data_IF_446721015862
#
_entry.id   IF_446721015862
#
_cell.length_a   1.000
_cell.length_b   1.000
_cell.length_c   1.000
_cell.angle_alpha   90.00
_cell.angle_beta   90.00
_cell.angle_gamma   90.00
#
_symmetry.space_group_name_H-M   'P 1'
#
loop_
_entity.id
_entity.type
_entity.pdbx_description
1 polymer ?
#
# COMPACT_ATOMS: atom_id res chain seq x y z
N UNK A 1 28.69 -6.29 -12.29
CA UNK A 1 28.50 -4.83 -11.69
C UNK A 1 28.20 -5.71 -10.41
N UNK A 2 27.54 -4.32 -9.56
CA UNK A 2 26.95 -4.22 -8.27
C UNK A 2 25.83 -3.13 -8.24
N UNK A 3 24.84 -3.54 -7.62
CA UNK A 3 23.51 -2.56 -7.64
C UNK A 3 23.07 -2.58 -6.12
N UNK A 4 22.11 -1.68 -5.77
CA UNK A 4 22.09 -1.50 -4.40
C UNK A 4 20.43 -1.49 -4.74
N UNK A 5 19.18 -1.81 -4.48
CA UNK A 5 18.21 -1.85 -4.42
C UNK A 5 17.49 -1.43 -3.15
N UNK A 6 17.04 0.02 -2.91
CA UNK A 6 16.40 0.80 -1.47
C UNK A 6 15.03 0.05 -1.60
N UNK A 7 14.22 -0.79 -0.78
CA UNK A 7 13.05 -1.52 -0.31
C UNK A 7 12.60 -2.89 -1.15
N UNK A 8 12.57 -3.78 -0.34
CA UNK A 8 12.50 -5.12 -0.72
C UNK A 8 10.67 -5.43 -1.09
N UNK A 9 9.72 -4.49 -1.53
CA UNK A 9 8.45 -4.73 -1.97
C UNK A 9 8.24 -5.17 -3.28
N UNK A 10 7.55 -5.54 -4.32
CA UNK A 10 7.18 -6.23 -5.35
C UNK A 10 7.92 -5.78 -6.57
N UNK A 11 7.86 -4.09 -6.65
CA UNK A 11 9.12 -3.48 -7.36
C UNK A 11 10.75 -4.13 -7.32
N UNK A 12 11.24 -4.07 -5.62
CA UNK A 12 12.27 -3.88 -5.82
C UNK A 12 12.56 -5.53 -5.96
N UNK A 13 11.77 -6.50 -5.50
CA UNK A 13 12.25 -8.07 -6.02
C UNK A 13 12.13 -7.87 -7.52
N UNK A 14 11.18 -7.53 -8.17
CA UNK A 14 10.92 -7.67 -9.97
C UNK A 14 12.17 -7.28 -10.75
N UNK A 15 13.04 -5.72 -10.12
CA UNK A 15 14.11 -5.37 -10.25
C UNK A 15 15.21 -6.16 -10.68
N UNK A 16 15.25 -6.77 -8.86
CA UNK A 16 16.64 -7.62 -8.77
C UNK A 16 16.05 -8.79 -9.39
N UNK A 17 15.10 -9.72 -9.94
CA UNK A 17 14.98 -11.15 -10.70
C UNK A 17 15.35 -10.22 -12.33
N UNK A 18 15.38 -9.21 -12.73
CA UNK A 18 15.18 -9.25 -14.54
C UNK A 18 16.81 -8.77 -14.57
N UNK A 19 17.29 -8.10 -12.81
CA UNK A 19 19.26 -8.42 -12.99
C UNK A 19 19.30 -9.30 -13.46
N UNK A 20 19.35 -10.02 -12.03
CA UNK A 20 19.91 -11.46 -12.09
C UNK A 20 20.05 -12.87 -12.70
N UNK A 21 18.63 -12.15 -13.94
CA UNK A 21 18.24 -13.28 -14.82
C UNK A 21 19.48 -12.76 -16.09
N UNK A 22 20.33 -11.62 -15.73
CA UNK A 22 21.10 -11.34 -17.26
C UNK A 22 22.05 -12.75 -17.54
N UNK A 23 22.40 -13.06 -18.64
CA UNK A 23 23.81 -13.79 -18.72
C UNK A 23 24.90 -12.99 -19.35
N UNK A 24 24.74 -11.43 -19.96
CA UNK A 24 25.47 -10.58 -20.28
C UNK A 24 26.44 -10.39 -19.62
N UNK A 25 26.04 -10.24 -17.98
CA UNK A 25 27.14 -9.35 -17.39
C UNK A 25 26.35 -10.10 -15.61
N UNK A 26 27.83 -10.46 -14.89
CA UNK A 26 27.93 -10.54 -13.72
C UNK A 26 26.79 -9.50 -12.52
N UNK A 27 25.28 -9.86 -12.41
CA UNK A 27 25.62 -8.62 -11.51
C UNK A 27 24.89 -9.30 -9.87
N UNK A 28 25.88 -8.24 -8.83
CA UNK A 28 25.61 -8.78 -7.85
C UNK A 28 24.79 -7.47 -7.32
N UNK A 29 23.72 -8.23 -6.67
CA UNK A 29 22.29 -7.41 -6.24
C UNK A 29 22.29 -7.17 -4.40
N UNK A 30 22.62 -5.72 -3.91
CA UNK A 30 21.85 -5.69 -2.39
C UNK A 30 20.83 -5.29 -2.07
N UNK A 31 19.81 -5.70 -1.53
CA UNK A 31 18.39 -4.96 -1.12
C UNK A 31 18.35 -4.51 0.05
N UNK A 32 18.08 -3.45 0.12
CA UNK A 32 17.93 -2.90 1.54
C UNK A 32 16.77 -2.66 1.88
N UNK A 33 16.25 -2.79 3.02
CA UNK A 33 15.23 -2.52 3.76
C UNK A 33 15.24 -2.03 5.21
N UNK A 34 14.20 -1.02 5.10
CA UNK A 34 14.00 -0.24 6.73
C UNK A 34 13.85 -1.31 7.77
N UNK A 35 12.70 -2.87 7.60
CA UNK A 35 12.12 -3.29 8.05
C UNK A 35 12.92 -4.80 8.71
N UNK A 36 13.25 -5.57 9.20
CA UNK A 36 13.95 -6.89 9.57
C UNK A 36 13.33 -8.24 8.06
N UNK A 37 11.43 -7.36 7.98
CA UNK A 37 11.06 -8.25 7.36
C UNK A 37 10.70 -7.70 6.24
N UNK A 38 11.24 -8.45 4.82
CA UNK A 38 10.94 -8.51 3.25
C UNK A 38 9.49 -8.24 3.11
N UNK A 39 9.33 -7.99 2.06
CA UNK A 39 8.21 -8.45 0.92
C UNK A 39 7.56 -6.85 1.19
N UNK A 40 7.48 -5.97 1.79
CA UNK A 40 6.63 -4.53 1.36
C UNK A 40 5.25 -4.76 2.04
N UNK A 41 4.13 -4.09 0.68
CA UNK A 41 3.36 -3.79 1.39
C UNK A 41 2.34 -5.75 0.87
N UNK A 42 2.94 -6.63 0.41
CA UNK A 42 2.65 -7.81 0.09
C UNK A 42 2.17 -8.50 1.60
N UNK A 43 3.12 -8.21 2.48
CA UNK A 43 3.15 -8.24 4.45
C UNK A 43 2.88 -7.70 4.72
N UNK A 44 2.70 -6.05 4.68
CA UNK A 44 1.91 -5.14 5.66
C UNK A 44 0.90 -4.12 4.96
N UNK A 45 0.22 -4.76 3.70
CA UNK A 45 -0.70 -3.94 2.78
C UNK A 45 -1.42 -4.73 2.37
N UNK A 46 -1.47 -6.06 1.88
CA UNK A 46 -2.45 -7.00 1.49
C UNK A 46 -3.19 -7.48 2.77
N UNK A 47 -4.43 -7.00 2.44
CA UNK A 47 -5.26 -7.40 3.40
C UNK A 47 -5.29 -9.45 3.99
N UNK A 48 -5.46 -9.74 5.53
CA UNK A 48 -5.20 -10.61 5.94
C UNK A 48 -6.41 -11.39 5.33
N UNK A 49 -7.58 -11.35 4.66
CA UNK A 49 -8.41 -12.16 4.18
C UNK A 49 -8.21 -12.88 2.29
N UNK A 50 -6.91 -12.14 2.22
CA UNK A 50 -6.41 -12.06 0.89
C UNK A 50 -5.28 -12.79 0.88
N UNK A 51 -5.14 -13.85 1.33
CA UNK A 51 -3.86 -15.02 1.27
C UNK A 51 -3.49 -15.53 0.05
N UNK A 52 -4.18 -15.83 -1.46
CA UNK A 52 -3.97 -16.19 -2.46
C UNK A 52 -2.75 -14.85 -3.05
N UNK A 53 -3.03 -13.83 -2.98
CA UNK A 53 -2.15 -12.61 -3.51
C UNK A 53 -1.03 -12.58 -2.80
N UNK A 54 -0.98 -13.19 -1.12
CA UNK A 54 0.36 -13.13 -0.81
C UNK A 54 1.31 -14.51 -1.25
N UNK A 55 0.75 -14.89 -2.26
CA UNK A 55 1.63 -16.49 -2.70
C UNK A 55 2.49 -16.18 -3.91
N UNK A 56 2.53 -14.59 -3.93
CA UNK A 56 3.83 -13.95 -5.29
C UNK A 56 5.33 -13.95 -4.20
N UNK A 57 5.00 -14.16 -2.91
CA UNK A 57 6.59 -14.22 -1.83
C UNK A 57 6.70 -15.22 -2.65
N UNK A 58 6.80 -16.36 -3.22
CA UNK A 58 7.41 -17.57 -3.56
C UNK A 58 8.10 -17.68 -4.84
N UNK A 59 7.79 -16.20 -5.24
CA UNK A 59 8.38 -15.96 -6.75
C UNK A 59 9.74 -15.30 -6.10
N UNK A 60 9.81 -14.39 -5.00
CA UNK A 60 10.52 -13.49 -4.39
C UNK A 60 11.66 -14.43 -3.82
N UNK A 61 11.48 -15.39 -2.97
CA UNK A 61 12.14 -16.01 -2.58
C UNK A 61 12.96 -16.78 -3.63
N UNK A 62 12.71 -17.05 -4.66
CA UNK A 62 13.17 -17.99 -5.83
C UNK A 62 14.52 -16.92 -6.13
N UNK A 63 14.37 -15.73 -6.21
CA UNK A 63 15.49 -14.85 -6.63
C UNK A 63 16.57 -14.51 -5.59
N UNK A 64 15.63 -14.56 -4.23
CA UNK A 64 16.14 -14.35 -2.96
C UNK A 64 17.50 -15.54 -2.71
N UNK A 65 17.37 -16.88 -3.42
CA UNK A 65 18.05 -18.38 -2.99
C UNK A 65 19.16 -17.92 -4.27
N UNK A 66 19.20 -16.97 -4.88
CA UNK A 66 20.16 -16.55 -5.78
C UNK A 66 21.77 -16.24 -5.08
N UNK A 67 22.93 -16.77 -5.48
CA UNK A 67 24.16 -16.58 -5.01
C UNK A 67 24.56 -15.14 -5.16
N UNK A 68 24.47 -14.50 -5.88
CA UNK A 68 24.92 -12.90 -6.16
C UNK A 68 23.72 -12.07 -5.32
N UNK A 69 22.49 -12.55 -5.29
CA UNK A 69 21.56 -11.53 -4.18
C UNK A 69 21.92 -11.51 -2.31
N UNK A 70 21.98 -10.45 -2.19
CA UNK A 70 21.88 -10.10 -0.89
C UNK A 70 20.57 -9.12 -0.56
N UNK A 71 20.28 -9.63 0.97
CA UNK A 71 18.87 -9.21 1.58
C UNK A 71 19.66 -8.70 2.80
N UNK A 72 19.66 -6.95 3.07
CA UNK A 72 20.33 -6.48 4.34
C UNK A 72 19.20 -5.66 4.91
N UNK A 73 18.38 -6.40 5.20
CA UNK A 73 16.86 -5.66 6.37
C UNK A 73 17.53 -5.13 7.85
N UNK A 74 16.66 -4.14 8.17
CA UNK A 74 16.75 -3.85 9.42
C UNK A 74 17.66 -2.12 9.04
N UNK A 75 17.67 -1.94 7.52
CA UNK A 75 18.96 -0.61 7.37
C UNK A 75 18.21 -0.01 6.76
N UNK A 76 17.85 1.12 7.04
CA UNK A 76 17.23 2.50 6.95
C UNK A 76 18.02 3.95 6.55
N UNK A 77 17.75 4.03 4.82
CA UNK A 77 18.33 4.78 4.27
C UNK A 77 18.05 6.42 4.31
N UNK A 78 19.15 7.13 4.59
CA UNK A 78 19.27 7.96 5.09
C UNK A 78 19.25 8.31 6.92
N UNK A 79 19.52 7.24 7.28
CA UNK A 79 19.33 7.40 8.97
C UNK A 79 20.56 6.31 9.05
N UNK A 80 21.00 5.01 8.55
CA UNK A 80 21.76 4.22 8.55
C UNK A 80 22.86 4.44 7.55
N UNK A 81 22.60 4.69 6.55
CA UNK A 81 23.44 4.65 5.75
C UNK A 81 23.40 5.77 4.44
N UNK A 82 24.04 6.71 4.18
CA UNK A 82 23.55 7.92 2.94
C UNK A 82 23.49 6.84 1.56
N UNK A 83 22.54 8.47 0.52
CA UNK A 83 22.87 7.92 -0.84
C UNK A 83 24.28 7.71 -1.32
N UNK A 84 25.05 9.32 -0.56
CA UNK A 84 26.56 9.56 -0.91
C UNK A 84 27.02 8.22 -0.46
N UNK A 85 27.43 7.57 0.54
CA UNK A 85 27.51 5.71 0.84
C UNK A 85 27.32 5.11 0.02
N UNK A 86 25.91 5.08 -0.53
CA UNK A 86 25.46 3.92 -1.57
C UNK A 86 26.28 4.05 -3.08
N UNK A 87 26.33 5.92 -3.27
CA UNK A 87 26.80 5.54 -4.46
C UNK A 87 28.23 5.44 -4.28
N UNK A 88 29.18 5.56 -3.23
CA UNK A 88 30.76 5.23 -3.23
C UNK A 88 31.10 3.52 -2.76
N UNK A 89 30.13 2.55 -2.62
CA UNK A 89 29.70 0.78 -2.60
C UNK A 89 29.19 0.43 -3.47
N UNK A 90 28.47 0.78 -4.72
CA UNK A 90 27.91 0.17 -5.80
C UNK A 90 27.98 0.71 -7.21
N UNK A 91 28.05 0.60 -8.40
CA UNK A 91 27.63 0.77 -9.69
C UNK A 91 26.44 1.63 -9.54
N UNK A 92 25.40 1.15 -9.12
CA UNK A 92 23.85 1.73 -9.46
C UNK A 92 23.11 1.39 -8.02
N UNK A 93 21.79 2.58 -8.41
CA UNK A 93 21.10 2.79 -7.44
C UNK A 93 19.98 2.66 -7.74
N UNK A 94 19.14 1.69 -7.26
CA UNK A 94 17.81 1.41 -7.48
C UNK A 94 16.68 1.87 -6.32
N UNK A 95 15.36 2.78 -6.51
CA UNK A 95 14.98 3.47 -5.41
C UNK A 95 13.28 2.31 -5.94
N UNK A 96 13.39 1.69 -4.52
CA UNK A 96 11.85 0.55 -4.97
C UNK A 96 11.15 1.10 -3.63
N UNK A 97 11.30 1.97 -3.17
CA UNK A 97 10.45 2.43 -1.65
C UNK A 97 9.42 2.56 -1.38
N UNK A 98 8.22 2.35 -2.56
CA UNK A 98 7.12 2.97 -2.70
C UNK A 98 6.52 3.82 -2.68
N UNK A 99 5.16 3.78 -1.36
CA UNK A 99 4.71 5.23 -1.36
C UNK A 99 4.17 5.30 0.20
N UNK A 100 4.29 5.25 1.03
CA UNK A 100 4.51 4.96 2.52
C UNK A 100 3.91 6.19 3.18
N UNK A 101 3.32 7.47 2.29
CA UNK A 101 2.76 8.45 3.30
C UNK A 101 1.56 8.57 2.56
N UNK A 102 0.23 8.66 3.46
CA UNK A 102 -0.93 9.33 2.77
C UNK A 102 -1.15 10.34 2.20
N UNK A 103 -2.18 10.76 1.33
CA UNK A 103 -2.26 12.30 1.15
C UNK A 103 -3.64 12.66 1.69
N UNK A 104 -3.27 13.69 2.16
CA UNK A 104 -4.14 14.98 3.36
C UNK A 104 -5.26 14.88 2.73
N UNK A 105 -6.39 15.09 3.08
CA UNK A 105 -7.90 15.47 2.44
C UNK A 105 -7.93 17.07 2.37
N UNK A 106 -6.98 17.45 3.33
CA UNK A 106 -6.80 19.26 3.25
C UNK A 106 -8.17 19.66 3.65
N UNK A 107 -9.19 19.18 4.66
CA UNK A 107 -10.20 19.96 4.59
C UNK A 107 -10.20 20.53 6.52
N UNK A 108 -10.68 21.19 6.89
CA UNK A 108 -11.14 21.64 8.55
C UNK A 108 -11.54 20.27 9.32
N UNK A 109 -10.97 20.26 10.26
CA UNK A 109 -11.33 19.07 11.27
C UNK A 109 -10.76 17.77 10.61
N UNK A 110 -9.45 17.56 9.69
CA UNK A 110 -8.88 16.49 9.64
C UNK A 110 -8.10 16.00 10.34
N UNK A 111 -7.76 16.84 11.53
CA UNK A 111 -6.87 16.58 12.37
C UNK A 111 -7.47 15.94 13.51
N UNK A 112 -9.00 15.94 13.69
CA UNK A 112 -9.66 15.91 14.97
C UNK A 112 -9.38 13.93 15.46
N UNK A 113 -9.59 13.89 16.57
CA UNK A 113 -9.07 12.17 16.93
C UNK A 113 -10.24 11.16 16.55
N UNK A 114 -9.94 10.30 16.18
CA UNK A 114 -10.98 9.50 15.04
C UNK A 114 -10.90 9.79 13.53
N UNK A 115 -10.18 10.98 13.03
CA UNK A 115 -9.93 11.02 11.64
C UNK A 115 -8.45 10.37 11.40
N UNK A 116 -8.51 9.01 11.10
CA UNK A 116 -7.08 8.17 11.04
C UNK A 116 -6.96 8.03 9.26
N UNK A 117 -6.08 8.22 8.41
CA UNK A 117 -5.11 8.06 7.39
C UNK A 117 -5.21 6.28 6.84
N UNK A 118 -6.06 6.08 5.86
CA UNK A 118 -6.25 4.19 5.76
C UNK A 118 -4.93 3.25 6.02
N UNK A 119 -3.67 4.15 5.42
CA UNK A 119 -2.59 3.15 5.64
C UNK A 119 -2.13 2.82 7.17
N UNK A 120 -2.70 3.77 8.13
CA UNK A 120 -2.17 3.40 9.73
C UNK A 120 -3.33 1.96 10.17
N UNK A 121 -4.40 2.01 9.24
CA UNK A 121 -5.53 1.28 10.03
C UNK A 121 -4.76 0.21 9.37
N UNK A 122 -4.64 0.10 7.87
CA UNK A 122 -4.31 -1.16 7.06
C UNK A 122 -2.75 -1.21 7.86
N UNK A 123 -2.12 -0.83 8.01
CA UNK A 123 -0.83 -1.08 8.94
C UNK A 123 -0.80 -1.57 10.36
N UNK A 124 -1.71 -1.05 10.57
CA UNK A 124 -2.12 -1.66 12.28
C UNK A 124 -2.82 -3.06 11.97
N UNK A 125 -3.74 -3.61 11.32
CA UNK A 125 -4.01 -4.48 11.11
C UNK A 125 -3.29 -5.66 10.36
N UNK A 126 -2.65 -5.35 9.62
CA UNK A 126 -1.43 -5.94 9.56
C UNK A 126 -0.21 -6.39 10.01
N UNK A 127 -0.26 -5.84 10.92
CA UNK A 127 1.13 -6.20 12.03
C UNK A 127 2.15 -5.29 11.27
N UNK A 128 2.26 -4.24 10.51
CA UNK A 128 3.49 -3.28 10.33
C UNK A 128 3.89 -2.91 11.91
N UNK A 129 5.18 -2.72 11.95
CA UNK A 129 6.05 -2.10 13.00
C UNK A 129 5.79 -0.34 13.24
N UNK A 130 5.41 0.00 12.27
CA UNK A 130 5.39 1.94 12.15
C UNK A 130 3.69 2.13 13.18
N UNK A 131 3.21 1.04 12.93
CA UNK A 131 1.40 1.11 13.34
C UNK A 131 1.30 0.34 13.95
N UNK A 132 1.73 -0.54 15.07
CA UNK A 132 1.41 -1.33 15.77
C UNK A 132 0.53 -0.66 16.91
N UNK A 133 0.96 0.59 17.06
CA UNK A 133 0.66 1.22 18.61
C UNK A 133 -0.30 2.06 18.30
N UNK A 134 -0.77 2.14 17.06
CA UNK A 134 -1.99 3.11 16.62
C UNK A 134 -3.30 2.92 17.34
N UNK A 135 -3.38 3.90 18.21
CA UNK A 135 -4.95 3.62 18.78
C UNK A 135 -5.94 3.87 18.13
N UNK A 136 -6.93 2.62 17.13
CA UNK A 136 -7.95 2.27 16.61
C UNK A 136 -9.29 2.09 17.62
N UNK A 137 -10.02 3.12 18.21
CA UNK A 137 -11.14 2.95 18.74
C UNK A 137 -12.34 2.69 18.03
N UNK A 138 -12.28 1.10 18.20
CA UNK A 138 -14.04 0.71 16.91
C UNK A 138 -14.79 0.98 18.40
N UNK A 139 -15.55 1.37 19.17
CA UNK A 139 -16.26 1.72 19.76
C UNK A 139 -17.62 2.51 19.14
N UNK A 140 -17.16 2.68 18.09
CA UNK A 140 -17.90 3.65 17.30
C UNK A 140 -19.09 2.95 16.35
N UNK A 141 -20.54 3.27 15.83
CA UNK A 141 -21.16 2.53 15.01
C UNK A 141 -20.82 2.57 13.70
N UNK A 142 -21.00 3.91 13.25
CA UNK A 142 -20.57 4.53 11.91
C UNK A 142 -19.40 4.58 11.34
N UNK A 143 -18.55 4.04 10.23
CA UNK A 143 -17.53 4.52 9.99
C UNK A 143 -17.62 5.01 8.43
N UNK A 144 -16.98 6.01 7.98
CA UNK A 144 -16.83 6.63 6.36
C UNK A 144 -15.57 6.33 5.92
N UNK A 145 -15.55 6.22 5.05
CA UNK A 145 -13.99 5.54 4.54
C UNK A 145 -14.18 6.33 3.43
N UNK A 146 -13.04 7.23 3.00
CA UNK A 146 -13.65 8.31 1.47
C UNK A 146 -12.52 8.13 0.78
N UNK A 147 -13.27 7.83 -0.35
CA UNK A 147 -12.26 7.01 -1.65
C UNK A 147 -12.98 5.82 -2.53
N UNK A 148 -13.29 5.29 -3.78
CA UNK A 148 -12.97 4.34 -4.28
C UNK A 148 -12.30 3.67 -4.89
N UNK A 149 -11.21 3.58 -4.00
CA UNK A 149 -10.41 2.25 -4.45
C UNK A 149 -10.32 0.81 -3.97
N UNK A 150 -9.20 -0.03 -3.98
CA UNK A 150 -9.40 -1.25 -3.84
C UNK A 150 -9.10 -0.77 -1.81
N UNK A 151 -8.13 -0.11 -1.86
CA UNK A 151 -8.04 0.16 -0.43
C UNK A 151 -8.92 0.34 0.54
N UNK A 152 -9.72 1.35 -0.02
CA UNK A 152 -11.07 1.10 0.38
C UNK A 152 -12.22 -0.01 0.68
N UNK A 153 -12.06 -0.55 -0.37
CA UNK A 153 -12.58 -1.69 -0.31
C UNK A 153 -12.03 -2.70 0.86
N UNK A 154 -10.62 -2.80 0.86
CA UNK A 154 -10.16 -3.74 1.94
C UNK A 154 -10.51 -2.99 3.44
N UNK A 155 -10.57 -1.78 3.88
CA UNK A 155 -10.79 -1.18 5.08
C UNK A 155 -11.79 -1.74 5.18
N UNK A 156 -13.21 -1.17 4.44
CA UNK A 156 -14.26 -1.26 4.94
C UNK A 156 -14.81 -3.24 4.97
N UNK A 157 -13.99 -4.22 3.89
CA UNK A 157 -14.07 -5.20 4.63
C UNK A 157 -13.35 -5.84 5.83
N UNK A 158 -12.24 -5.48 6.15
CA UNK A 158 -11.83 -5.88 7.49
C UNK A 158 -13.24 -5.25 8.83
N UNK A 159 -13.38 -4.27 8.65
CA UNK A 159 -14.18 -3.57 9.70
C UNK A 159 -15.72 -4.26 9.55
N UNK A 160 -15.91 -5.15 8.72
CA UNK A 160 -17.17 -5.57 8.28
C UNK A 160 -17.24 -7.01 8.63
N UNK A 161 -16.30 -7.75 7.98
CA UNK A 161 -15.77 -9.17 7.95
C UNK A 161 -15.69 -9.42 9.85
N UNK A 162 -16.31 -11.03 9.90
CA UNK A 162 -17.01 -11.77 11.20
C UNK A 162 -15.63 -11.42 12.06
N UNK A 163 -15.43 -12.05 13.56
CA UNK A 163 -14.07 -12.29 13.99
C UNK A 163 -13.74 -13.47 14.00
N UNK A 164 -14.57 -14.48 13.55
CA UNK A 164 -14.24 -15.79 13.17
C UNK A 164 -13.53 -15.96 11.81
N UNK A 165 -14.19 -15.50 10.98
CA UNK A 165 -13.41 -15.77 9.84
C UNK A 165 -11.95 -14.91 9.84
N UNK A 166 -11.82 -14.08 10.50
CA UNK A 166 -10.39 -13.00 10.59
C UNK A 166 -9.64 -14.25 11.60
N UNK A 167 -10.29 -14.92 12.77
CA UNK A 167 -9.33 -15.71 13.16
C UNK A 167 -8.31 -16.81 12.19
N UNK A 168 -8.77 -16.91 11.50
CA UNK A 168 -7.99 -18.32 10.58
C UNK A 168 -7.21 -17.36 9.08
N UNK A 169 -7.04 -15.89 10.04
CA UNK A 169 -6.20 -15.26 8.28
C UNK A 169 -4.98 -14.96 9.32
N UNK A 170 -3.85 -14.10 8.68
CA UNK A 170 -2.68 -13.88 9.45
C UNK A 170 -2.79 -12.21 10.00
N UNK A 171 -3.71 -11.84 10.14
CA UNK A 171 -4.23 -10.18 10.61
C UNK A 171 -3.25 -10.47 12.66
N UNK A 172 -2.61 -9.22 12.48
CA UNK A 172 -2.22 -8.92 14.12
C UNK A 172 -3.11 -9.42 15.32
N UNK A 173 -2.53 -10.05 16.16
CA UNK A 173 -3.64 -10.37 16.92
C UNK A 173 -4.62 -9.53 17.98
N UNK A 174 -3.36 -8.07 18.28
CA UNK A 174 -4.33 -6.97 18.95
C UNK A 174 -5.38 -6.31 18.09
N UNK A 175 -4.89 -6.95 16.78
CA UNK A 175 -5.95 -6.05 15.68
C UNK A 175 -7.57 -7.02 15.78
N UNK A 176 -7.46 -8.33 15.74
CA UNK A 176 -8.10 -9.37 16.04
C UNK A 176 -9.12 -9.29 17.47
N UNK A 177 -8.42 -8.72 18.49
CA UNK A 177 -9.21 -8.84 19.75
C UNK A 177 -9.67 -7.52 19.73
N UNK A 178 -9.28 -6.41 19.13
CA UNK A 178 -10.01 -5.04 19.05
C UNK A 178 -11.51 -5.27 18.21
N UNK A 179 -10.90 -5.76 17.09
CA UNK A 179 -12.28 -6.08 16.51
C UNK A 179 -13.33 -6.90 17.20
N UNK A 180 -13.14 -8.23 17.61
CA UNK A 180 -13.98 -8.80 18.64
C UNK A 180 -14.84 -7.57 19.18
N UNK A 181 -14.33 -6.65 19.79
CA UNK A 181 -14.99 -5.71 20.64
C UNK A 181 -15.48 -5.02 19.78
N UNK A 182 -15.47 -4.74 18.26
CA UNK A 182 -16.11 -3.68 17.55
C UNK A 182 -17.40 -3.59 17.45
N UNK A 183 -18.16 -1.97 17.52
CA UNK A 183 -19.36 -1.75 17.88
C UNK A 183 -19.70 -1.52 16.25
N UNK A 184 -18.98 -0.99 15.15
CA UNK A 184 -18.94 -0.98 13.97
C UNK A 184 -20.03 -2.07 13.34
N UNK A 185 -21.04 -1.11 12.97
CA UNK A 185 -22.47 -1.63 11.90
C UNK A 185 -23.05 -1.33 10.81
N UNK A 186 -22.23 0.19 10.82
CA UNK A 186 -22.15 0.65 9.30
C UNK A 186 -20.84 0.98 9.05
N UNK A 187 -20.65 1.16 7.58
CA UNK A 187 -19.67 1.60 6.74
C UNK A 187 -20.07 2.48 5.81
N UNK A 188 -19.54 3.65 5.41
CA UNK A 188 -20.03 4.35 4.50
C UNK A 188 -19.08 5.02 3.24
N UNK A 189 -18.57 4.11 2.28
CA UNK A 189 -17.85 4.44 1.17
C UNK A 189 -18.01 5.45 0.53
N UNK A 190 -17.61 6.74 0.46
CA UNK A 190 -17.36 8.01 -0.14
C UNK A 190 -16.52 7.93 -0.99
N UNK A 191 -17.05 8.21 -2.70
CA UNK A 191 -17.25 9.03 -3.56
C UNK A 191 -17.12 10.30 -4.29
N UNK A 192 -16.11 10.94 -4.25
CA UNK A 192 -16.14 12.42 -5.02
C UNK A 192 -16.74 12.31 -6.53
N UNK A 193 -16.61 11.38 -7.41
CA UNK A 193 -16.88 10.61 -8.89
C UNK A 193 -18.55 10.35 -8.53
N UNK A 194 -19.11 9.76 -10.24
CA UNK A 194 -19.83 8.51 -9.63
C UNK A 194 -19.46 6.96 -10.06
N UNK A 195 -20.35 6.10 -10.05
CA UNK A 195 -19.84 4.92 -10.19
C UNK A 195 -19.01 4.33 -11.19
N UNK A 196 -19.37 5.30 -12.01
CA UNK A 196 -18.25 4.48 -13.31
C UNK A 196 -16.69 5.15 -13.41
N UNK A 197 -16.56 5.84 -12.22
CA UNK A 197 -15.18 6.39 -12.71
C UNK A 197 -14.88 5.44 -10.78
N UNK A 198 -15.50 4.77 -10.16
CA UNK A 198 -14.58 4.17 -9.20
C UNK A 198 -13.27 3.28 -9.61
N UNK A 199 -12.41 3.22 -8.98
CA UNK A 199 -11.41 2.36 -9.16
C UNK A 199 -10.95 0.93 -8.72
N UNK A 200 -12.35 0.84 -7.85
CA UNK A 200 -12.29 -0.48 -7.08
C UNK A 200 -12.40 -1.62 -8.28
N UNK A 201 -11.68 -2.54 -8.33
CA UNK A 201 -11.94 -3.63 -9.00
C UNK A 201 -13.37 -4.84 -8.63
N UNK A 202 -13.55 -5.53 -9.80
CA UNK A 202 -15.34 -6.04 -10.02
C UNK A 202 -14.95 -8.03 -8.72
N UNK A 203 -13.66 -8.34 -8.85
CA UNK A 203 -13.86 -9.12 -7.81
C UNK A 203 -13.80 -8.47 -6.94
N UNK A 204 -13.28 -7.44 -5.80
CA UNK A 204 -13.18 -6.40 -4.89
C UNK A 204 -14.40 -6.38 -4.15
N UNK A 205 -15.27 -5.65 -5.28
CA UNK A 205 -16.61 -4.88 -4.87
C UNK A 205 -17.56 -6.35 -4.97
N UNK A 206 -17.22 -7.40 -5.41
CA UNK A 206 -18.70 -8.76 -5.55
C UNK A 206 -18.33 -9.16 -4.18
N UNK A 207 -16.97 -9.23 -3.62
CA UNK A 207 -17.29 -10.09 -2.08
C UNK A 207 -17.98 -9.67 -1.17
N UNK A 208 -18.37 -8.26 -0.83
CA UNK A 208 -19.32 -7.73 0.24
C UNK A 208 -20.90 -8.14 -0.47
N UNK A 209 -21.11 -8.93 -1.68
CA UNK A 209 -22.33 -9.84 -1.81
C UNK A 209 -22.45 -11.14 -1.10
N UNK A 210 -21.08 -11.63 -0.89
CA UNK A 210 -21.31 -13.09 -0.55
C UNK A 210 -20.81 -13.05 0.91
N UNK A 211 -20.55 -12.11 1.54
CA UNK A 211 -20.32 -12.08 2.86
C UNK A 211 -21.23 -12.38 3.79
N UNK A 212 -20.38 -13.17 4.92
CA UNK A 212 -21.69 -13.69 6.00
C UNK A 212 -22.73 -12.65 6.92
N UNK A 213 -22.03 -11.95 7.49
CA UNK A 213 -22.89 -10.65 7.95
C UNK A 213 -23.36 -9.41 7.55
N UNK A 214 -22.56 -9.14 6.18
CA UNK A 214 -22.70 -7.84 5.72
C UNK A 214 -23.43 -7.66 4.72
N UNK A 215 -24.25 -6.43 4.36
CA UNK A 215 -25.83 -6.46 3.61
C UNK A 215 -24.87 -4.82 2.76
N UNK A 216 -24.67 -5.33 1.49
CA UNK A 216 -24.17 -3.94 0.75
C UNK A 216 -25.80 -3.16 0.32
N UNK A 217 -25.43 -2.39 0.55
CA UNK A 217 -26.95 -1.25 0.00
C UNK A 217 -26.08 0.43 -0.90
N UNK A 218 -26.81 -0.17 -1.56
CA UNK A 218 -27.11 1.31 -3.17
C UNK A 218 -27.71 1.68 -2.53
N UNK A 219 -28.39 3.38 -2.61
CA UNK A 219 -29.66 3.65 -3.34
C UNK A 219 -29.81 4.05 -4.65
N UNK A 220 -30.69 3.59 -5.17
CA UNK A 220 -31.19 3.67 -6.58
C UNK A 220 -30.82 5.13 -7.24
N UNK A 221 -31.16 5.72 -6.67
CA UNK A 221 -30.55 7.06 -6.90
C UNK A 221 -29.14 7.59 -6.89
N UNK A 222 -28.31 6.69 -6.36
CA UNK A 222 -26.30 7.00 -6.47
C UNK A 222 -26.26 6.34 -8.10
N UNK A 223 -27.16 5.76 -8.56
CA UNK A 223 -27.30 5.44 -9.93
C UNK A 223 -28.13 6.39 -11.21
N UNK A 224 -28.49 6.60 -10.56
CA UNK A 224 -29.70 7.81 -11.38
C UNK A 224 -28.79 8.58 -12.66
N UNK A 225 -28.81 7.94 -14.06
CA UNK A 225 -28.40 8.51 -14.92
C UNK A 225 -27.43 7.74 -15.35
N UNK A 226 -26.70 6.74 -14.91
CA UNK A 226 -25.18 6.02 -15.08
C UNK A 226 -26.26 4.97 -16.81
N UNK A 227 -25.84 4.71 -17.81
CA UNK A 227 -25.87 4.18 -18.78
C UNK A 227 -24.91 2.69 -18.90
N UNK A 228 -24.89 1.86 -19.25
CA UNK A 228 -24.11 0.50 -19.65
C UNK A 228 -24.33 0.83 -21.53
N UNK A 229 -22.71 1.49 -21.97
CA UNK A 229 -22.79 1.79 -23.09
C UNK A 229 -22.81 0.36 -23.95
N UNK A 230 -23.64 -0.09 -24.51
CA UNK A 230 -23.46 -1.09 -25.46
C UNK A 230 -22.59 -1.89 -26.45
N UNK A 231 -21.24 -0.58 -26.55
CA UNK A 231 -19.94 -1.11 -26.98
C UNK A 231 -19.19 -1.59 -26.16
N UNK A 232 -19.26 -1.23 -24.99
CA UNK A 232 -18.62 -1.53 -23.98
C UNK A 232 -18.28 -2.61 -23.83
N UNK A 233 -18.41 -4.01 -24.17
CA UNK A 233 -18.08 -5.00 -24.36
C UNK A 233 -17.03 -5.45 -22.94
N UNK A 234 -17.07 -6.30 -21.77
CA UNK A 234 -16.31 -6.46 -20.98
C UNK A 234 -15.63 -5.86 -20.25
N UNK A 235 -15.69 -4.04 -20.27
CA UNK A 235 -15.02 -3.57 -19.45
C UNK A 235 -15.34 -3.75 -17.62
N UNK A 236 -14.15 -3.18 -17.20
CA UNK A 236 -13.95 -3.41 -15.60
C UNK A 236 -15.05 -1.93 -15.04
N UNK A 237 -15.61 -1.16 -15.97
CA UNK A 237 -16.62 -0.11 -15.14
C UNK A 237 -17.77 -0.39 -15.50
N UNK A 238 -18.13 -1.60 -16.69
CA UNK A 238 -19.83 -1.85 -17.30
C UNK A 238 -19.80 -3.03 -15.64
N UNK A 239 -18.67 -4.12 -15.72
CA UNK A 239 -18.78 -5.17 -14.35
C UNK A 239 -19.62 -4.34 -13.11
N UNK A 240 -18.50 -3.28 -13.12
CA UNK A 240 -18.58 -2.88 -11.42
C UNK A 240 -20.32 -2.18 -11.91
N UNK A 241 -20.75 -1.87 -12.21
CA UNK A 241 -22.23 -0.91 -12.43
C UNK A 241 -22.86 -1.89 -12.47
N UNK A 242 -22.81 -3.11 -12.87
CA UNK A 242 -23.70 -4.56 -12.61
C UNK A 242 -23.91 -5.05 -11.75
N UNK A 243 -22.59 -5.04 -10.81
CA UNK A 243 -22.61 -5.30 -9.60
C UNK A 243 -23.44 -4.04 -8.48
N UNK A 244 -23.01 -3.07 -9.02
CA UNK A 244 -23.56 -2.08 -7.77
C UNK A 244 -25.62 -1.87 -8.13
N UNK A 245 -25.59 -2.14 -9.39
CA UNK A 245 -27.14 -2.34 -9.78
C UNK A 245 -27.47 -3.73 -9.12
N UNK A 246 -27.30 -4.74 -9.41
CA UNK A 246 -27.33 -5.84 -8.35
C UNK A 246 -27.28 -5.74 -6.82
N UNK A 247 -26.76 -4.75 -6.05
CA UNK A 247 -26.71 -3.91 -4.91
C UNK A 247 -27.97 -3.30 -4.27
N UNK A 248 -28.37 -2.32 -5.24
CA UNK A 248 -29.67 -2.00 -5.24
C UNK A 248 -30.84 -2.41 -5.58
N UNK A 249 -30.68 -3.14 -5.94
CA UNK A 249 -32.05 -4.22 -6.20
C UNK A 249 -32.48 -5.54 -4.97
N UNK A 250 -31.45 -5.34 -4.48
CA UNK A 250 -31.87 -6.55 -3.00
C UNK A 250 -32.62 -5.36 -2.42
N UNK A 251 -33.70 -6.45 -1.52
CA UNK A 251 -34.54 -6.18 -0.37
C UNK A 251 -33.70 -5.77 0.30
N UNK A 252 -34.39 -4.87 1.16
CA UNK A 252 -33.24 -4.80 2.28
C UNK A 252 -33.52 -5.98 3.66
N UNK A 253 -31.89 -6.43 3.43
CA UNK A 253 -31.08 -7.32 4.41
C UNK A 253 -31.72 -7.18 5.54
N UNK A 254 -31.86 -8.63 6.61
CA UNK A 254 -31.56 -8.56 8.06
C UNK A 254 -30.23 -8.70 8.70
N UNK A 255 -29.45 -8.84 7.60
CA UNK A 255 -28.02 -8.93 8.42
C UNK A 255 -27.53 -7.54 9.28
N UNK A 256 -26.69 -8.26 10.59
CA UNK A 256 -26.45 -6.90 11.23
C UNK A 256 -25.54 -5.94 10.75
N UNK A 257 -24.73 -6.25 10.05
CA UNK A 257 -24.28 -5.28 9.17
C UNK A 257 -24.42 -4.50 7.80
N UNK A 258 -24.00 -3.09 7.42
CA UNK A 258 -24.24 -2.58 6.52
C UNK A 258 -23.40 -1.61 5.82
N UNK A 259 -23.20 -2.16 4.35
CA UNK A 259 -21.93 -1.36 3.62
C UNK A 259 -22.75 -0.22 2.80
N UNK A 260 -22.48 1.06 3.10
CA UNK A 260 -23.48 1.78 1.95
C UNK A 260 -21.94 2.43 1.21
N UNK A 261 -21.89 2.39 0.18
CA UNK A 261 -21.52 2.83 -1.14
C UNK A 261 -22.22 4.27 -1.86
N UNK A 262 -21.65 5.36 -1.32
CA UNK A 262 -22.15 6.67 -1.71
C UNK A 262 -21.16 7.44 -2.84
N UNK A 263 -21.60 7.94 -3.76
CA UNK A 263 -20.76 8.52 -5.37
C UNK A 263 -21.99 10.07 -5.03
N UNK A 264 -20.78 10.98 -6.14
CA UNK A 264 -20.89 12.20 -6.21
C UNK A 264 -20.76 13.14 -4.77
N UNK A 265 -20.23 12.67 -3.91
CA UNK A 265 -19.96 13.68 -2.41
C UNK A 265 -18.69 13.55 -2.29
N UNK A 266 -18.07 14.87 -1.65
CA UNK A 266 -16.90 14.93 -1.25
C UNK A 266 -17.02 15.71 -0.09
N UNK A 267 -16.16 15.07 0.96
CA UNK A 267 -15.92 15.79 2.15
C UNK A 267 -15.31 17.05 2.68
N UNK A 268 -16.17 18.01 3.30
CA UNK A 268 -15.88 19.72 3.14
C UNK A 268 -15.31 19.67 4.96
N UNK A 269 -15.63 19.32 5.41
CA UNK A 269 -14.96 19.19 7.23
C UNK A 269 -15.45 17.99 7.67
N UNK A 270 -14.68 17.80 8.57
CA UNK A 270 -14.91 16.92 9.96
C UNK A 270 -15.43 17.51 11.39
N UNK A 271 -16.10 17.03 11.50
CA UNK A 271 -17.14 17.43 12.44
C UNK A 271 -16.79 17.01 13.98
N UNK A 272 -16.30 17.54 15.29
CA UNK A 272 -16.18 17.39 16.35
C UNK A 272 -17.75 16.86 17.07
N UNK A 273 -17.47 16.27 17.77
CA UNK A 273 -18.65 15.64 18.86
C UNK A 273 -17.97 16.63 20.39
N UNK A 274 -18.96 16.60 21.52
CA UNK A 274 -18.98 17.45 22.44
C UNK A 274 -17.59 16.62 23.25
N UNK A 275 -17.25 15.48 22.81
CA UNK A 275 -15.94 14.68 23.75
C UNK A 275 -15.18 15.39 22.93
N UNK A 276 -15.29 16.04 21.65
CA UNK A 276 -13.89 16.53 21.07
C UNK A 276 -12.94 15.20 19.88
N UNK A 277 -13.83 14.21 19.83
CA UNK A 277 -13.66 12.95 18.97
C UNK A 277 -15.08 13.62 17.74
N UNK A 278 -14.18 12.61 16.10
CA UNK A 278 -15.22 12.57 15.31
C UNK A 278 -16.68 12.33 15.49
N UNK A 279 -17.36 13.30 15.50
CA UNK A 279 -19.25 12.33 15.35
C UNK A 279 -19.39 13.20 14.05
N UNK A 280 -18.72 13.61 13.22
CA UNK A 280 -19.91 13.51 11.39
C UNK A 280 -18.87 14.06 10.48
N UNK A 281 -19.21 14.42 9.75
CA UNK A 281 -18.51 14.41 8.39
C UNK A 281 -19.13 15.06 7.59
N UNK A 282 -18.94 16.76 7.11
CA UNK A 282 -19.82 17.12 6.69
C UNK A 282 -19.32 16.88 4.51
N UNK A 283 -20.48 16.80 3.69
CA UNK A 283 -20.49 16.07 2.82
C UNK A 283 -21.00 17.30 1.87
N UNK A 284 -20.35 17.77 0.41
CA UNK A 284 -20.81 18.02 -0.44
C UNK A 284 -21.32 17.27 -1.38
N UNK A 285 -22.87 17.40 -1.98
CA UNK A 285 -22.77 16.64 -3.27
C UNK A 285 -22.45 17.23 -4.39
N UNK A 286 -21.48 16.59 -5.47
CA UNK A 286 -21.09 16.56 -6.70
C UNK A 286 -21.99 16.84 -7.65
N UNK A 287 -21.25 17.06 -9.15
CA UNK A 287 -21.94 16.98 -10.20
C UNK A 287 -20.46 16.36 -11.02
N UNK A 288 -20.76 16.03 -12.26
CA UNK A 288 -19.29 15.78 -13.06
C UNK A 288 -19.61 16.68 -13.89
N UNK A 289 -18.13 16.63 -14.43
CA UNK A 289 -18.17 17.96 -15.52
C UNK A 289 -17.14 17.34 -16.78
N UNK A 290 -17.33 17.29 -17.33
CA UNK A 290 -16.32 16.63 -18.51
C UNK A 290 -15.21 17.98 -18.98
N UNK A 291 -14.19 17.45 -18.86
CA UNK A 291 -12.88 18.71 -19.53
C UNK A 291 -12.97 18.51 -20.95
N UNK A 292 -11.76 19.49 -21.39
CA UNK A 292 -11.96 19.45 -22.85
C UNK A 292 -11.08 18.35 -23.64
N UNK A 293 -10.00 18.05 -22.52
CA UNK A 293 -9.42 16.22 -22.70
C UNK A 293 -10.19 15.33 -22.38
N UNK A 294 -11.49 15.35 -22.62
CA UNK A 294 -12.79 14.33 -22.00
C UNK A 294 -12.12 13.70 -20.62
N UNK A 295 -11.64 14.08 -19.95
CA UNK A 295 -11.51 13.96 -18.34
C UNK A 295 -12.73 14.16 -18.05
N UNK A 296 -12.93 13.31 -16.88
CA UNK A 296 -14.02 13.43 -15.88
C UNK A 296 -13.44 14.09 -14.86
N UNK A 297 -14.23 15.38 -14.41
CA UNK A 297 -14.17 15.82 -12.85
C UNK A 297 -15.52 16.32 -11.62
N UNK A 298 -15.16 16.32 -10.76
CA UNK A 298 -16.16 16.47 -9.72
C UNK A 298 -16.26 18.12 -9.28
N UNK A 299 -17.37 18.76 -9.20
CA UNK A 299 -17.57 19.82 -9.08
C UNK A 299 -18.80 20.16 -7.78
N UNK A 300 -18.61 20.41 -6.79
CA UNK A 300 -19.42 20.94 -6.04
C UNK A 300 -20.82 21.28 -5.99
N UNK A 301 -21.80 21.41 -5.50
CA UNK A 301 -22.70 22.20 -6.29
C UNK A 301 -23.23 23.29 -5.21
N UNK A 302 -22.60 23.11 -3.82
CA UNK A 302 -23.01 24.20 -2.60
C UNK A 302 -24.09 23.19 -1.89
N UNK A 303 -24.56 22.31 -2.37
CA UNK A 303 -25.57 21.16 -1.02
C UNK A 303 -24.57 20.38 -0.43
N UNK A 304 -24.83 21.03 0.53
CA UNK A 304 -24.49 20.11 2.13
C UNK A 304 -25.17 19.38 3.06
N UNK A 305 -24.44 18.32 3.49
CA UNK A 305 -25.15 17.50 4.58
C UNK A 305 -24.44 17.05 5.66
N UNK A 306 -24.83 16.59 6.46
CA UNK A 306 -23.79 16.20 7.38
C UNK A 306 -24.03 14.35 7.90
N UNK A 307 -22.86 14.17 7.33
CA UNK A 307 -22.89 12.15 7.69
C UNK A 307 -22.88 12.15 8.95
N UNK A 308 -24.01 11.43 9.86
CA UNK A 308 -23.41 10.88 11.29
C UNK A 308 -22.24 9.63 11.56
N UNK A 309 -21.34 10.17 11.74
CA UNK A 309 -20.24 9.13 11.85
C UNK A 309 -18.94 9.23 13.09
N UNK A 310 -18.50 8.14 13.81
CA UNK A 310 -17.84 8.49 14.54
C UNK A 310 -16.30 8.08 14.34
N UNK A 311 -16.37 7.62 13.10
CA UNK A 311 -14.53 7.62 12.51
C UNK A 311 -15.03 7.70 11.31
N UNK A 312 -13.47 8.80 10.46
CA UNK A 312 -13.07 8.60 9.18
C UNK A 312 -11.93 8.01 8.70
N UNK A 313 -11.43 7.25 7.47
CA UNK A 313 -10.56 6.92 6.86
C UNK A 313 -10.62 7.13 5.63
N UNK A 314 -9.46 8.64 5.42
CA UNK A 314 -8.65 8.96 4.67
C UNK A 314 -8.48 7.83 3.14
N UNK A 315 -8.86 7.35 2.65
CA UNK A 315 -8.19 6.59 1.44
C UNK A 315 -8.38 6.69 0.24
N UNK A 316 -7.28 8.11 -0.24
CA UNK A 316 -7.30 9.18 -1.37
C UNK A 316 -5.87 8.88 -1.72
N UNK A 317 -5.15 7.73 -1.75
CA UNK A 317 -4.16 7.88 -2.40
C UNK A 317 -2.92 7.84 -1.34
N UNK A 318 -1.62 7.52 -1.59
CA UNK A 318 -0.74 7.76 -0.91
C UNK A 318 0.54 8.25 -1.97
N UNK A 319 1.53 9.01 -1.16
CA UNK A 319 2.85 9.67 -1.53
C UNK A 319 4.20 8.61 -1.78
N UNK A 320 5.37 9.29 -2.21
CA UNK A 320 6.05 8.91 -1.55
C UNK A 320 7.25 9.66 -0.54
N UNK A 321 7.77 9.51 0.29
CA UNK A 321 8.60 9.53 1.06
C UNK A 321 9.57 10.38 0.37
N UNK A 322 9.88 11.76 0.67
CA UNK A 322 11.57 12.51 0.54
C UNK A 322 12.59 11.67 1.30
N UNK A 323 13.62 11.48 0.60
CA UNK A 323 14.74 11.02 0.66
C UNK A 323 15.96 11.79 0.71
N UNK A 324 16.47 12.46 1.57
CA UNK A 324 17.82 13.67 1.73
C UNK A 324 18.56 13.02 0.38
N UNK A 325 18.92 13.86 -0.39
CA UNK A 325 19.99 14.12 -1.60
C UNK A 325 18.94 12.88 -2.80
N UNK A 326 17.55 12.48 -2.79
CA UNK A 326 17.12 12.49 -3.58
C UNK A 326 15.90 13.46 -4.44
N UNK A 327 15.70 13.59 -6.05
CA UNK A 327 14.99 14.45 -6.54
C UNK A 327 13.97 13.90 -6.17
N UNK A 328 12.68 15.27 -5.99
CA UNK A 328 11.28 14.96 -5.82
C UNK A 328 10.15 16.03 -6.50
N UNK A 329 9.40 15.43 -7.28
CA UNK A 329 8.60 15.96 -7.65
C UNK A 329 7.36 16.13 -7.09
N UNK A 330 7.17 17.48 -6.48
CA UNK A 330 5.87 18.09 -5.58
C UNK A 330 4.60 17.62 -6.23
N UNK A 331 4.60 17.70 -7.54
CA UNK A 331 3.14 18.26 -8.18
C UNK A 331 2.75 16.33 -8.21
N UNK A 332 3.65 15.56 -8.92
CA UNK A 332 3.22 14.27 -9.20
C UNK A 332 3.61 13.22 -7.76
N UNK A 333 3.79 13.73 -6.31
CA UNK A 333 4.42 13.09 -5.62
C UNK A 333 5.01 11.88 -5.60
N UNK A 334 6.21 11.64 -6.08
CA UNK A 334 6.90 10.63 -7.12
C UNK A 334 8.55 11.20 -6.95
N UNK A 335 9.35 10.13 -6.66
CA UNK A 335 10.84 10.46 -7.04
C UNK A 335 11.00 11.52 -8.39
N UNK A 336 12.09 12.17 -8.57
CA UNK A 336 11.42 13.02 -9.90
C UNK A 336 12.11 11.99 -10.79
N UNK A 337 11.73 11.15 -12.00
CA UNK A 337 11.95 10.38 -13.06
C UNK A 337 11.94 10.90 -14.33
N UNK A 338 12.56 10.34 -14.66
CA UNK A 338 12.26 10.24 -17.15
C UNK A 338 12.61 8.50 -16.94
N UNK A 339 11.02 8.09 -17.26
CA UNK A 339 11.33 6.60 -17.86
C UNK A 339 12.31 5.94 -16.71
N UNK A 340 11.87 6.14 -15.44
CA UNK A 340 12.70 5.41 -14.59
C UNK A 340 13.81 5.79 -14.23
N UNK A 341 14.83 6.56 -15.29
CA UNK A 341 16.22 7.62 -14.70
C UNK A 341 15.87 8.43 -13.69
N UNK A 342 16.38 8.41 -12.74
CA UNK A 342 16.46 9.54 -11.51
C UNK A 342 16.58 10.75 -12.39
N UNK A 343 15.56 12.03 -12.53
CA UNK A 343 16.20 13.65 -12.91
C UNK A 343 16.35 14.25 -11.42
N UNK A 344 17.10 15.77 -11.97
CA UNK A 344 16.75 16.87 -11.21
C UNK A 344 15.70 17.64 -11.36
N UNK A 345 15.13 18.08 -10.36
CA UNK A 345 13.95 18.40 -10.37
C UNK A 345 13.05 19.64 -10.93
N UNK A 346 14.77 20.34 -11.06
CA UNK A 346 14.58 21.79 -12.00
C UNK A 346 14.83 22.19 -12.93
N UNK A 347 16.15 21.29 -13.45
CA UNK A 347 16.94 21.08 -14.95
C UNK A 347 16.54 20.29 -15.66
N UNK A 348 15.82 18.83 -14.99
CA UNK A 348 15.38 17.43 -15.67
C UNK A 348 16.83 16.58 -15.85
N UNK A 349 17.82 17.27 -16.04
CA UNK A 349 18.96 16.38 -15.95
C UNK A 349 18.98 15.52 -15.90
N UNK A 350 19.41 13.80 -16.04
CA UNK A 350 19.63 13.00 -15.57
C UNK A 350 21.08 12.50 -14.40
N UNK A 351 20.58 12.08 -13.33
CA UNK A 351 21.49 11.47 -12.58
C UNK A 351 21.95 10.36 -13.07
N UNK A 352 23.15 10.36 -12.97
CA UNK A 352 23.85 9.05 -13.76
C UNK A 352 23.62 8.05 -12.39
N UNK A 353 23.50 6.72 -13.33
CA UNK A 353 23.27 5.46 -12.15
C UNK A 353 22.25 5.55 -10.83
N UNK A 354 21.37 6.39 -11.27
CA UNK A 354 20.12 6.39 -9.97
C UNK A 354 18.51 6.30 -11.30
N UNK A 355 17.97 5.30 -10.54
CA UNK A 355 16.94 4.56 -11.04
C UNK A 355 15.84 4.72 -9.78
N UNK A 356 14.62 4.22 -10.34
CA UNK A 356 13.58 4.41 -9.55
C UNK A 356 12.30 3.30 -10.08
N UNK A 357 11.99 2.43 -9.44
CA UNK A 357 10.85 1.36 -9.99
C UNK A 357 9.82 1.59 -9.03
N UNK A 358 8.62 0.93 -9.12
CA UNK A 358 7.61 1.00 -8.59
C UNK A 358 6.43 1.93 -8.32
N UNK A 359 5.79 2.39 -7.37
CA UNK A 359 5.18 3.03 -7.04
C UNK A 359 5.56 4.60 -7.06
N UNK A 360 6.71 4.57 -6.16
CA UNK A 360 8.25 5.78 -6.34
C UNK A 360 8.37 6.16 -7.31
N UNK A 361 7.95 5.44 -8.16
CA UNK A 361 8.01 5.88 -10.00
C UNK A 361 6.95 6.89 -10.82
N UNK A 362 6.05 6.30 -10.31
CA UNK A 362 4.44 6.14 -11.38
C UNK A 362 3.19 6.25 -10.21
N UNK A 363 3.78 7.06 -9.02
CA UNK A 363 2.40 7.07 -7.71
C UNK A 363 1.72 5.59 -7.83
N UNK A 364 0.75 5.80 -6.75
CA UNK A 364 0.20 4.70 -6.12
C UNK A 364 -0.52 3.86 -6.92
N UNK A 365 -0.44 3.55 -7.97
CA UNK A 365 -1.40 2.80 -9.29
C UNK A 365 -0.47 1.34 -9.74
N UNK A 366 -1.74 0.86 -9.88
CA UNK A 366 -1.36 -0.92 -10.48
C UNK A 366 -0.90 -2.21 -9.33
N UNK A 367 -1.59 -2.77 -9.84
CA UNK A 367 -1.44 -3.93 -8.69
C UNK A 367 0.09 -4.54 -9.03
N UNK A 368 0.29 -5.55 -8.07
CA UNK A 368 1.68 -6.47 -8.01
C UNK A 368 2.13 -6.72 -9.31
N UNK A 369 1.46 -7.67 -9.91
CA UNK A 369 2.11 -8.25 -11.10
C UNK A 369 2.23 -6.93 -11.94
N UNK A 370 1.49 -6.25 -12.70
CA UNK A 370 1.51 -4.75 -12.86
C UNK A 370 3.23 -4.13 -12.91
N UNK A 371 4.13 -4.52 -11.84
CA UNK A 371 5.37 -4.10 -11.13
C UNK A 371 6.29 -4.95 -11.90
N UNK A 372 6.28 -6.08 -12.47
CA UNK A 372 7.05 -6.69 -13.32
C UNK A 372 7.45 -6.42 -14.78
N UNK A 373 6.31 -6.28 -15.32
CA UNK A 373 6.90 -5.42 -16.85
C UNK A 373 7.76 -4.31 -16.47
N UNK A 374 6.91 -3.19 -15.44
CA UNK A 374 7.73 -1.87 -15.53
C UNK A 374 9.11 -1.99 -14.85
N UNK A 375 8.95 -2.67 -13.81
CA UNK A 375 10.64 -3.27 -13.34
C UNK A 375 11.64 -3.26 -14.14
N UNK A 376 11.03 -4.19 -15.33
CA UNK A 376 12.09 -4.94 -16.10
C UNK A 376 12.22 -4.14 -17.17
N UNK A 377 11.49 -3.15 -17.53
CA UNK A 377 11.68 -2.03 -18.41
C UNK A 377 13.01 -0.57 -18.37
N UNK A 378 13.01 -0.60 -17.00
CA UNK A 378 14.03 0.43 -16.12
C UNK A 378 15.08 -0.42 -15.91
N UNK A 379 15.21 -1.85 -15.61
CA UNK A 379 16.57 -2.59 -15.61
C UNK A 379 16.81 -2.66 -16.96
N UNK A 380 16.22 -2.31 -18.22
CA UNK A 380 16.93 -2.22 -20.01
C UNK A 380 17.29 -1.06 -20.13
N UNK A 381 17.34 -0.37 -19.50
CA UNK A 381 17.78 1.14 -19.40
C UNK A 381 18.96 1.11 -18.38
N UNK A 382 18.94 0.55 -16.79
CA UNK A 382 20.51 0.65 -16.07
C UNK A 382 21.08 -0.52 -17.00
N UNK A 383 20.49 -1.21 -17.87
CA UNK A 383 22.53 -2.25 -18.65
C UNK A 383 22.93 -0.81 -19.66
N UNK A 384 21.87 -0.45 -20.15
CA UNK A 384 22.27 -0.21 -21.10
C UNK A 384 23.45 1.55 -21.11
N UNK A 385 22.71 2.18 -20.19
CA UNK A 385 23.66 3.01 -19.22
C UNK A 385 24.99 2.37 -18.87
N UNK A 386 24.74 0.98 -18.21
CA UNK A 386 25.90 0.35 -17.45
C UNK A 386 27.06 0.31 -18.10
N UNK A 387 27.35 0.35 -19.20
CA UNK A 387 28.30 0.18 -20.23
C UNK A 387 29.73 0.67 -19.82
N UNK A 388 30.73 -0.21 -19.25
CA UNK A 388 32.10 0.81 -18.60
C UNK A 388 31.86 0.88 -17.58
N UNK A 389 30.53 0.77 -17.17
CA UNK A 389 30.73 0.80 -15.57
C UNK A 389 31.59 -0.11 -14.64
N UNK A 390 32.21 -1.35 -15.13
CA UNK A 390 32.65 -2.66 -14.54
C UNK A 390 34.29 -1.81 -14.31
N UNK A 391 34.68 -1.11 -15.05
CA UNK A 391 35.96 -0.60 -14.98
C UNK A 391 35.97 0.45 -13.16
N UNK A 392 35.04 0.93 -13.40
CA UNK A 392 35.18 1.71 -11.78
C UNK A 392 35.17 0.80 -10.58
N UNK A 393 36.19 1.19 -9.94
CA UNK A 393 37.01 0.33 -8.43
C UNK A 393 35.92 0.83 -7.94
N UNK A 394 35.28 0.08 -7.02
CA UNK A 394 34.62 0.54 -5.86
C UNK A 394 35.58 -0.44 -4.42
N UNK A 395 35.13 -0.27 -3.50
CA UNK A 395 35.50 -0.74 -2.45
C UNK A 395 34.91 -2.29 -2.34
N UNK A 396 35.86 -3.30 -1.53
CA UNK A 396 35.22 -5.07 -1.13
C UNK A 396 33.44 -4.77 -0.85
N UNK A 397 32.71 -6.00 -1.15
CA UNK A 397 31.69 -5.91 -0.59
C UNK A 397 31.27 -5.74 0.60
N UNK A 398 31.97 -6.51 1.13
CA UNK A 398 31.72 -6.38 2.60
C UNK A 398 32.49 -4.88 3.89
N UNK A 399 32.20 -4.21 2.81
CA UNK A 399 32.94 -2.80 3.32
C UNK A 399 31.67 -2.45 3.60
N UNK A 400 30.35 -2.29 3.06
CA UNK A 400 29.14 -1.69 3.48
C UNK A 400 28.76 -2.42 4.53
N UNK A 401 28.96 -3.62 5.36
CA UNK A 401 28.68 -4.31 6.33
C UNK A 401 29.57 -3.88 7.23
N UNK A 402 30.71 -3.76 7.35
CA UNK A 402 31.33 -3.15 8.57
C UNK A 402 30.95 -1.55 8.76
N UNK A 403 30.65 -0.74 7.82
CA UNK A 403 29.98 0.57 8.14
C UNK A 403 28.75 0.25 9.02
N UNK A 404 28.38 -0.80 8.31
CA UNK A 404 26.80 -0.71 9.26
C UNK A 404 26.82 -1.07 10.64
N UNK A 405 27.89 -2.03 10.83
CA UNK A 405 28.06 -2.48 12.23
C UNK A 405 28.60 -1.73 12.99
N UNK A 406 29.70 -0.77 12.32
CA UNK A 406 30.25 0.34 13.29
C UNK A 406 29.10 1.35 13.77
N UNK A 407 28.18 1.35 12.87
CA UNK A 407 26.95 2.44 13.22
C UNK A 407 26.22 2.01 14.53
N UNK A 408 26.55 0.59 14.89
CA UNK A 408 25.20 -0.20 16.35
C UNK A 408 24.67 -0.69 15.11
N UNK A 409 24.11 -1.04 13.36
CA UNK A 409 23.54 -1.47 12.96
C UNK A 409 23.36 -2.95 12.98
N UNK A 410 22.27 -3.75 13.66
CA UNK A 410 22.23 -5.24 13.10
C UNK A 410 21.14 -5.71 12.17
N UNK A 411 22.08 -5.90 11.30
CA UNK A 411 21.66 -6.40 9.63
C UNK A 411 20.91 -7.66 10.16
N UNK A 412 19.22 -7.48 9.50
CA UNK A 412 19.19 -9.15 8.98
C UNK A 412 18.99 -9.49 7.48
N UNK A 413 19.78 -10.50 7.75
CA UNK A 413 19.77 -11.46 6.68
C UNK A 413 18.87 -11.72 5.82
N UNK A 414 18.99 -12.95 4.80
CA UNK A 414 17.55 -13.27 4.32
C UNK A 414 17.34 -14.84 5.00
N UNK A 415 18.59 -14.90 5.64
CA UNK A 415 17.91 -16.49 6.22
C UNK A 415 18.08 -15.80 7.91
N UNK A 416 18.41 -15.18 8.48
CA UNK A 416 17.88 -14.38 9.58
C UNK A 416 16.16 -14.42 9.35
N UNK A 417 15.62 -13.94 8.22
CA UNK A 417 14.47 -13.38 8.04
C UNK A 417 13.57 -14.56 7.67
N UNK A 418 14.08 -15.85 7.05
CA UNK A 418 13.98 -17.31 7.31
C UNK A 418 13.17 -17.85 8.21
N UNK A 419 14.46 -17.70 9.31
CA UNK A 419 14.63 -18.15 10.45
C UNK A 419 12.94 -17.44 11.48
N UNK A 420 12.80 -16.05 11.52
CA UNK A 420 11.83 -15.12 11.65
C UNK A 420 11.15 -15.80 11.42
N UNK A 421 10.29 -16.01 10.06
CA UNK A 421 9.45 -16.70 9.24
C UNK A 421 9.22 -18.16 9.73
N UNK A 422 9.57 -18.92 9.81
CA UNK A 422 9.52 -20.18 10.64
C UNK A 422 8.79 -19.66 12.21
N UNK A 423 9.20 -19.30 12.89
CA UNK A 423 8.50 -18.63 14.10
C UNK A 423 7.35 -18.27 14.10
N UNK A 424 6.99 -17.53 13.00
CA UNK A 424 5.59 -16.96 12.90
C UNK A 424 4.53 -17.94 12.01
N UNK A 425 5.04 -18.63 11.43
CA UNK A 425 4.70 -19.79 11.17
C UNK A 425 3.87 -20.68 12.09
N UNK A 426 5.21 -21.07 12.44
CA UNK A 426 4.63 -22.19 13.97
C UNK A 426 3.41 -21.14 14.99
N UNK A 427 3.97 -20.52 15.40
CA UNK A 427 3.21 -19.57 16.13
C UNK A 427 1.36 -19.40 15.65
N UNK A 428 1.07 -18.94 13.89
CA UNK A 428 0.06 -19.46 13.24
C UNK A 428 -0.60 -20.81 13.20
N UNK A 429 0.22 -22.15 13.39
CA UNK A 429 -0.31 -22.88 13.17
C UNK A 429 -0.93 -23.38 14.41
N UNK A 430 -0.23 -23.01 15.55
CA UNK A 430 -1.12 -23.36 16.98
C UNK A 430 -2.37 -22.97 16.82
N UNK A 431 -2.20 -21.83 16.10
CA UNK A 431 -4.09 -21.05 16.68
C UNK A 431 -4.61 -21.57 15.27
N UNK A 432 -4.71 -22.24 14.27
CA UNK A 432 -5.34 -22.45 12.49
C UNK A 432 -5.31 -21.35 11.82
N UNK A 433 -4.03 -20.72 11.62
CA UNK A 433 -3.84 -19.47 10.56
C UNK A 433 -2.45 -19.74 10.00
N UNK A 434 -2.41 -19.16 9.03
CA UNK A 434 -0.85 -19.60 8.37
C UNK A 434 0.05 -19.08 8.50
N UNK A 435 -0.05 -17.31 9.80
CA UNK A 435 0.91 -17.25 10.58
C UNK A 435 0.37 -16.26 11.51
N UNK A 436 0.88 -15.89 12.57
CA UNK A 436 0.79 -15.44 13.91
C UNK A 436 2.46 -14.26 13.94
N UNK A 437 1.90 -12.75 13.14
CA UNK A 437 3.24 -11.98 12.92
C UNK A 437 3.75 -10.98 14.28
N UNK A 438 5.24 -11.50 14.62
CA UNK A 438 6.09 -10.79 15.36
C UNK A 438 5.79 -9.43 14.66
N UNK A 439 5.40 -8.05 16.00
CA UNK A 439 4.96 -6.99 15.05
C UNK A 439 6.33 -5.45 15.62
N UNK A 440 7.16 -6.18 16.40
CA UNK A 440 7.72 -5.20 17.09
C UNK A 440 9.03 -5.43 16.59
N UNK A 441 9.91 -4.32 16.12
CA UNK A 441 11.39 -4.75 15.92
C UNK A 441 12.55 -5.11 16.95
N UNK A 442 12.23 -5.05 18.08
CA UNK A 442 13.08 -4.88 19.32
C UNK A 442 13.05 -6.76 19.57
N UNK A 443 11.36 -7.44 19.28
CA UNK A 443 11.05 -8.36 19.52
C UNK A 443 11.90 -9.48 18.49
N UNK A 444 11.40 -8.83 17.21
CA UNK A 444 12.23 -9.65 16.02
C UNK A 444 13.55 -9.48 15.92
N UNK A 445 14.39 -8.90 16.51
CA UNK A 445 16.22 -8.80 17.07
C UNK A 445 16.38 -9.86 17.98
N UNK A 446 15.28 -10.02 18.96
CA UNK A 446 16.00 -10.54 20.19
C UNK A 446 15.72 -12.21 19.90
N UNK A 447 14.63 -12.52 19.08
CA UNK A 447 14.16 -13.58 18.65
C UNK A 447 15.79 -14.18 17.55
N UNK A 448 16.22 -13.48 16.75
CA UNK A 448 17.49 -13.51 15.84
C UNK A 448 18.96 -14.06 17.11
N UNK A 449 18.49 -12.91 18.55
CA UNK A 449 19.61 -13.33 19.08
C UNK A 449 19.61 -14.19 19.65
N UNK A 450 19.09 -15.12 20.09
CA UNK A 450 18.96 -16.64 20.52
C UNK A 450 19.56 -17.60 20.11
N UNK A 451 20.40 -17.93 20.21
CA UNK A 451 21.36 -18.86 19.72
C UNK A 451 21.63 -20.28 20.82
#
# INVERSE_FOLDING_TARGET
>A
MRVAIIGSGPAGFYAAEALLKRTDTVVHVDMFDRLPTPYGLVRGGVAPDHQSIKTVTRVFEKTAARPTFRFLGNVCLGRDVTVEELRRHYHQIVYAVGNEADRRLGIPGEGIPRCTPVAVFIGWYNGHPDYRQAKIDLSVSRVAVVGNGNTAIDAARILLRTPAELEKTDIAAYALEALRNSRVREVFILGRRGPEQASFTPPELKEFGEMEDVDPVVDPGELAGCVIPESAGNSQQEKNLKILQSFAARPPGAKAKKLHLRFLVSPTEVVAGASGNVAGLALEKNRLEVQPDGTVSARGTGKIETLDVGMVLPAIGFAAERIAGVPYDDKAQVISNEDGRVVDSASRAVIANEYVVGWARSGPRGLIGAHKGASAHVVEHMIADGAGLEARELPEREAIDLLLRQRGVQIVSFDDWKRLDDVEVARGERRGAPRDKIVDVEAMLAVLAQR
#
